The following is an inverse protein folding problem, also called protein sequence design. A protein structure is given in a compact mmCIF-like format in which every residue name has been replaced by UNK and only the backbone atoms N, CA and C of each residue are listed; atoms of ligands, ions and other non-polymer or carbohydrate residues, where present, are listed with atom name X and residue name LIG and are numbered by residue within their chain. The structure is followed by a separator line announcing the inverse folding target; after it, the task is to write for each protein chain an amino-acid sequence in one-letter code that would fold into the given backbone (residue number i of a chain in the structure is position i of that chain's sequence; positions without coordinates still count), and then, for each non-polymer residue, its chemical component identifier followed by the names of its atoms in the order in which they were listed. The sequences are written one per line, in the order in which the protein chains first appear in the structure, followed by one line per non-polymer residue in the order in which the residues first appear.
data_IF_720344410360
#
_entry.id   IF_720344410360
#
_cell.length_a   1.000
_cell.length_b   1.000
_cell.length_c   1.000
_cell.angle_alpha   90.00
_cell.angle_beta   90.00
_cell.angle_gamma   90.00
#
_symmetry.space_group_name_H-M   'P 1'
#
loop_
_entity.id
_entity.type
_entity.pdbx_description
1 polymer ?
#
# COMPACT_ATOMS: atom_id res chain seq x y z
N UNK A 1 7.13 -17.74 3.65
CA UNK A 1 6.56 -18.30 5.15
C UNK A 1 6.85 -17.05 6.19
N UNK A 2 5.54 -16.70 6.97
CA UNK A 2 5.73 -15.67 7.84
C UNK A 2 5.70 -16.59 9.46
N UNK A 3 6.56 -15.67 10.12
CA UNK A 3 7.45 -15.92 11.31
C UNK A 3 6.26 -16.09 12.26
N UNK A 4 6.40 -16.56 13.55
CA UNK A 4 5.25 -16.21 14.77
C UNK A 4 5.86 -14.83 14.91
N UNK A 5 4.62 -13.92 15.44
CA UNK A 5 4.76 -12.80 15.72
C UNK A 5 4.93 -11.94 15.04
N UNK A 6 5.02 -12.06 13.40
CA UNK A 6 4.52 -11.62 12.45
C UNK A 6 3.39 -10.65 12.18
N UNK A 7 3.21 -9.90 11.01
CA UNK A 7 1.49 -9.17 10.81
C UNK A 7 1.62 -9.46 9.26
N UNK A 8 0.93 -10.56 8.77
CA UNK A 8 -0.09 -9.92 7.42
C UNK A 8 -1.18 -8.77 7.14
N UNK A 9 -0.29 -8.33 6.14
CA UNK A 9 -0.74 -6.68 5.64
C UNK A 9 -1.33 -7.24 4.45
N UNK A 10 -2.44 -6.87 4.09
CA UNK A 10 -3.38 -6.96 2.97
C UNK A 10 -3.83 -5.75 2.00
N UNK A 11 -3.33 -6.02 0.57
CA UNK A 11 -3.94 -4.63 0.21
C UNK A 11 -5.50 -5.16 -0.96
N UNK A 12 -5.64 -6.24 -0.37
CA UNK A 12 -6.87 -7.08 -1.58
C UNK A 12 -7.34 -8.48 -0.77
N UNK A 13 -7.64 -8.16 0.75
CA UNK A 13 -8.13 -9.15 1.64
C UNK A 13 -9.48 -8.71 1.94
N UNK A 14 -10.13 -9.26 2.80
CA UNK A 14 -11.36 -8.52 3.61
C UNK A 14 -10.86 -7.32 4.11
N UNK A 15 -11.69 -6.46 4.39
CA UNK A 15 -11.68 -5.21 5.53
C UNK A 15 -11.48 -5.91 6.85
N UNK A 16 -11.04 -5.46 7.49
CA UNK A 16 -10.75 -5.39 9.05
C UNK A 16 -11.87 -4.79 9.94
N UNK A 17 -11.24 -4.89 11.31
CA UNK A 17 -11.94 -4.00 12.12
C UNK A 17 -11.18 -2.61 12.51
N UNK A 18 -9.22 -2.72 12.23
CA UNK A 18 -8.97 -1.49 12.23
C UNK A 18 -9.17 -0.71 11.17
N UNK A 19 -9.04 -1.09 9.80
CA UNK A 19 -10.11 -0.22 8.96
C UNK A 19 -11.29 0.16 9.03
N UNK A 20 -12.01 0.04 9.74
CA UNK A 20 -13.22 0.34 9.95
C UNK A 20 -13.12 2.02 10.70
N UNK A 21 -12.27 1.24 11.75
CA UNK A 21 -12.17 2.18 13.19
C UNK A 21 -11.37 3.58 12.41
N UNK A 22 -10.53 2.91 11.36
CA UNK A 22 -9.41 4.44 10.63
C UNK A 22 -10.29 5.37 9.71
N UNK A 23 -11.40 4.88 9.11
CA UNK A 23 -12.08 5.38 8.63
C UNK A 23 -12.98 6.38 9.22
N UNK A 24 -13.24 6.17 10.86
CA UNK A 24 -14.35 6.87 11.60
C UNK A 24 -15.83 5.80 11.43
N UNK A 25 -16.16 5.02 11.09
CA UNK A 25 -17.05 4.28 11.32
C UNK A 25 -17.67 3.81 11.85
N UNK A 26 -19.40 3.36 12.28
CA UNK A 26 -20.20 3.65 12.94
C UNK A 26 -20.00 1.83 13.87
N UNK A 27 -20.37 1.77 15.09
CA UNK A 27 -20.25 0.26 15.78
C UNK A 27 -20.84 -0.99 14.43
N UNK A 28 -22.02 -0.74 14.13
CA UNK A 28 -22.70 -1.84 13.09
C UNK A 28 -21.62 -1.89 12.15
N UNK A 29 -20.87 -0.61 11.27
CA UNK A 29 -20.18 -1.43 10.03
C UNK A 29 -19.02 -2.23 10.65
N UNK A 30 -18.61 -2.15 12.10
CA UNK A 30 -17.18 -2.39 12.33
C UNK A 30 -17.58 -4.19 13.10
N UNK A 31 -19.15 -4.21 13.31
CA UNK A 31 -18.98 -5.92 13.07
C UNK A 31 -19.91 -6.53 12.07
N UNK A 32 -19.59 -5.53 10.68
CA UNK A 32 -19.46 -6.52 9.44
C UNK A 32 -18.42 -6.75 9.02
N UNK A 33 -17.48 -5.67 9.61
CA UNK A 33 -15.95 -6.09 8.83
C UNK A 33 -15.54 -7.24 9.95
N UNK A 34 -15.84 -7.17 11.09
CA UNK A 34 -15.71 -8.45 12.03
C UNK A 34 -15.88 -9.89 11.53
N UNK A 35 -16.97 -9.80 10.85
CA UNK A 35 -17.41 -10.89 9.91
C UNK A 35 -16.69 -11.36 9.00
N UNK A 36 -16.39 -10.25 8.23
CA UNK A 36 -15.96 -10.02 6.96
C UNK A 36 -14.60 -10.79 7.19
N UNK A 37 -13.82 -10.37 7.75
CA UNK A 37 -12.38 -10.85 8.18
C UNK A 37 -12.10 -11.60 9.25
N UNK A 38 -13.33 -12.86 9.49
CA UNK A 38 -13.06 -13.42 11.15
C UNK A 38 -12.14 -14.68 10.31
N UNK A 39 -12.45 -15.45 9.16
CA UNK A 39 -11.72 -16.53 8.74
C UNK A 39 -10.40 -15.93 8.47
N UNK A 40 -10.00 -14.92 7.79
CA UNK A 40 -8.81 -14.72 8.30
C UNK A 40 -8.07 -14.75 9.22
N UNK A 41 -8.54 -13.49 10.18
CA UNK A 41 -7.95 -13.36 11.27
C UNK A 41 -7.80 -14.78 12.06
N UNK A 42 -8.89 -15.58 12.34
CA UNK A 42 -8.60 -17.14 12.92
C UNK A 42 -7.62 -17.55 12.11
N UNK A 43 -7.39 -18.15 11.13
CA UNK A 43 -6.24 -18.77 10.81
C UNK A 43 -5.07 -17.91 10.61
N UNK A 44 -4.85 -16.58 10.56
CA UNK A 44 -3.54 -15.90 11.05
C UNK A 44 -3.27 -15.93 12.13
N UNK A 45 -4.52 -16.21 13.50
CA UNK A 45 -4.08 -15.78 14.82
C UNK A 45 -3.64 -17.57 14.99
N UNK A 46 -4.19 -18.65 14.31
CA UNK A 46 -3.46 -20.02 14.67
C UNK A 46 -1.95 -20.23 14.13
N UNK A 47 -1.91 -19.75 13.22
CA UNK A 47 -0.35 -19.39 12.81
C UNK A 47 0.72 -18.15 13.72
N UNK A 48 0.21 -17.65 14.92
CA UNK A 48 1.13 -16.89 15.62
C UNK A 48 1.12 -15.48 15.15
N UNK A 49 0.32 -15.09 13.79
CA UNK A 49 0.40 -13.73 12.83
C UNK A 49 -0.79 -13.39 13.24
N UNK A 50 -0.43 -11.86 13.11
CA UNK A 50 -1.65 -11.42 13.27
C UNK A 50 -2.13 -10.45 11.87
N UNK A 51 -3.21 -10.14 11.24
CA UNK A 51 -3.92 -9.46 9.82
C UNK A 51 -3.97 -8.16 10.18
N UNK A 52 -3.86 -7.67 9.38
CA UNK A 52 -4.87 -5.84 9.14
C UNK A 52 -4.21 -6.07 7.32
N UNK A 53 -5.94 -5.36 7.25
CA UNK A 53 -6.03 -4.59 6.19
C UNK A 53 -6.11 -2.97 5.58
N UNK A 54 -4.96 -2.79 4.86
CA UNK A 54 -4.43 -1.72 4.43
C UNK A 54 -5.07 -0.59 3.53
N UNK A 55 -5.70 0.24 3.10
CA UNK A 55 -6.22 1.05 2.25
C UNK A 55 -5.23 2.38 1.79
N UNK A 56 -5.79 2.55 0.73
CA UNK A 56 -4.52 3.25 0.27
C UNK A 56 -5.83 4.80 0.34
N UNK A 57 -4.67 5.78 0.69
CA UNK A 57 -5.19 6.88 0.53
C UNK A 57 -4.26 7.95 0.58
N UNK A 58 -5.13 9.30 0.15
CA UNK A 58 -3.68 10.41 0.37
C UNK A 58 -3.59 11.18 2.06
N UNK A 59 -2.43 11.49 2.30
CA UNK A 59 -2.17 11.29 3.40
C UNK A 59 -0.73 12.15 3.68
N UNK A 60 -0.99 13.85 3.95
CA UNK A 60 0.36 14.52 3.84
C UNK A 60 1.54 14.08 4.56
N UNK A 61 1.07 14.08 5.69
CA UNK A 61 1.79 13.66 7.02
C UNK A 61 2.37 12.05 6.96
N UNK A 62 2.07 11.61 6.35
CA UNK A 62 2.71 9.96 6.30
C UNK A 62 3.71 10.11 4.82
N UNK A 63 3.53 11.08 4.11
CA UNK A 63 4.05 11.47 2.71
C UNK A 63 5.50 12.23 3.59
N UNK A 64 5.32 13.20 4.17
CA UNK A 64 5.89 14.06 4.82
C UNK A 64 7.35 12.76 5.69
N UNK A 65 7.01 11.91 6.81
CA UNK A 65 7.50 10.79 6.85
C UNK A 65 8.91 10.18 5.93
N UNK A 66 7.77 10.14 4.66
CA UNK A 66 8.56 8.85 3.88
C UNK A 66 9.32 10.17 3.29
N UNK A 67 9.42 11.46 2.78
CA UNK A 67 10.33 12.22 2.38
C UNK A 67 11.57 12.14 3.19
N UNK A 68 11.35 12.27 4.82
CA UNK A 68 12.55 12.25 5.56
C UNK A 68 13.19 10.72 5.50
N UNK A 69 12.32 9.95 5.12
CA UNK A 69 13.33 8.60 4.94
C UNK A 69 14.04 8.33 3.76
N UNK A 70 13.56 9.04 2.75
CA UNK A 70 14.41 9.42 1.33
C UNK A 70 15.65 10.48 1.58
N UNK A 71 15.84 11.97 2.31
CA UNK A 71 16.38 12.07 2.24
C UNK A 71 17.96 11.65 3.05
N UNK A 72 17.15 10.95 4.46
CA UNK A 72 18.34 10.22 5.20
C UNK A 72 18.95 8.92 4.23
N UNK A 73 18.88 8.67 3.10
CA UNK A 73 18.94 7.40 2.53
C UNK A 73 18.45 6.21 2.45
N UNK A 74 17.44 6.38 3.59
CA UNK A 74 16.93 4.37 4.24
C UNK A 74 16.19 3.99 3.12
N UNK A 75 15.82 5.32 2.08
CA UNK A 75 14.74 4.44 1.06
C UNK A 75 15.85 4.96 0.09
N UNK A 76 15.80 4.36 -1.08
CA UNK A 76 16.26 4.91 -2.22
C UNK A 76 15.07 4.45 -3.37
N UNK A 77 14.84 5.73 -4.06
CA UNK A 77 13.76 5.34 -5.22
C UNK A 77 14.43 4.97 -6.14
N UNK A 78 13.36 3.57 -7.00
CA UNK A 78 14.22 3.25 -8.22
C UNK A 78 13.50 3.80 -9.42
N UNK A 79 14.22 4.96 -10.09
CA UNK A 79 13.66 5.31 -11.56
C UNK A 79 13.67 4.40 -12.69
N UNK A 80 13.16 4.19 -13.60
CA UNK A 80 13.30 3.52 -15.13
C UNK A 80 14.16 4.74 -15.30
N UNK A 81 12.80 5.23 -16.19
CA UNK A 81 12.86 6.34 -17.10
C UNK A 81 12.40 7.52 -16.67
N UNK A 82 13.06 8.62 -17.22
CA UNK A 82 13.13 10.27 -17.23
C UNK A 82 12.16 10.73 -18.74
N UNK A 83 11.22 10.78 -18.94
CA UNK A 83 10.97 11.52 -20.05
C UNK A 83 10.41 13.04 -20.13
N UNK A 84 10.49 13.83 -20.83
CA UNK A 84 10.36 14.95 -21.06
C UNK A 84 8.46 15.41 -21.35
N UNK A 85 8.15 16.45 -20.85
CA UNK A 85 6.50 16.73 -20.85
C UNK A 85 5.63 16.03 -22.55
N UNK A 86 6.78 16.95 -23.24
CA UNK A 86 5.96 16.50 -24.91
C UNK A 86 6.11 15.05 -25.18
N UNK A 87 6.71 14.37 -24.56
CA UNK A 87 6.99 12.58 -25.14
C UNK A 87 5.89 12.16 -23.96
N UNK A 88 4.90 12.39 -23.41
CA UNK A 88 4.21 11.91 -22.92
C UNK A 88 3.60 10.81 -23.26
N UNK A 89 3.23 10.64 -24.25
CA UNK A 89 2.64 9.72 -25.36
C UNK A 89 3.35 8.01 -25.34
N UNK A 90 4.73 8.45 -25.52
CA UNK A 90 6.36 7.61 -25.71
C UNK A 90 6.49 6.98 -24.23
N UNK A 91 6.23 8.01 -23.00
CA UNK A 91 6.33 6.99 -21.56
C UNK A 91 5.29 6.12 -21.75
N UNK A 92 3.82 6.63 -21.61
CA UNK A 92 2.81 5.78 -21.71
C UNK A 92 2.82 4.31 -22.23
N UNK A 93 3.32 4.55 -23.92
CA UNK A 93 3.68 3.45 -24.52
C UNK A 93 4.70 2.57 -24.18
N UNK A 94 5.85 2.74 -24.02
CA UNK A 94 6.38 2.24 -22.87
C UNK A 94 6.55 1.54 -21.60
N UNK A 95 5.26 2.22 -20.97
CA UNK A 95 4.90 1.74 -19.39
C UNK A 95 3.80 0.19 -19.84
N UNK A 96 2.82 0.69 -20.78
CA UNK A 96 2.02 -0.75 -21.57
C UNK A 96 2.50 -1.90 -22.16
N UNK A 97 4.35 -1.51 -22.21
CA UNK A 97 4.75 -3.25 -22.26
C UNK A 97 5.03 -3.81 -21.66
N UNK A 98 4.66 -3.75 -19.76
CA UNK A 98 4.79 -4.15 -18.76
C UNK A 98 6.79 -4.22 -18.85
N UNK A 99 7.44 -3.70 -19.49
CA UNK A 99 8.98 -3.68 -19.23
C UNK A 99 9.40 -2.53 -18.01
N UNK A 100 8.33 -1.89 -17.77
CA UNK A 100 9.05 -0.99 -16.73
C UNK A 100 9.90 -1.44 -15.34
N UNK A 101 10.69 -1.08 -15.19
CA UNK A 101 11.08 -1.77 -13.51
C UNK A 101 11.44 -0.18 -12.72
N UNK A 102 10.91 -0.02 -12.17
CA UNK A 102 10.82 1.35 -10.90
C UNK A 102 9.71 2.17 -11.51
N UNK A 103 9.81 3.41 -11.04
CA UNK A 103 9.08 4.65 -11.48
C UNK A 103 9.52 5.09 -13.14
N UNK A 104 8.65 5.45 -13.92
CA UNK A 104 8.75 6.41 -14.63
C UNK A 104 8.14 7.70 -14.38
N UNK A 105 8.96 8.57 -14.73
CA UNK A 105 8.34 9.86 -13.97
C UNK A 105 8.43 10.91 -16.01
N UNK A 106 7.58 11.50 -15.55
CA UNK A 106 7.33 12.81 -16.51
C UNK A 106 8.03 13.98 -15.88
N UNK A 107 9.33 14.44 -16.56
CA UNK A 107 9.94 15.88 -16.28
C UNK A 107 8.99 17.36 -16.85
N UNK A 108 8.32 17.49 -15.99
CA UNK A 108 7.48 19.34 -16.28
C UNK A 108 8.80 20.25 -15.91
N UNK A 109 9.10 21.02 -16.94
CA UNK A 109 9.91 22.20 -16.61
C UNK A 109 9.60 23.55 -17.42
#
# INVERSE_FOLDING_TARGET
VLKPGGKLISISGPPDVAFAKENGSNWFLQQGMRLLSFGIRTKAKHHGVSYSFVFMRANGEQLSKITSLIESGSIRQVMDRIFPFEATKEAWAYLETGRAKGKVVIKVS
#
